data_IF_247948127942
#
_entry.id   IF_247948127942
#
_cell.length_a   1.000
_cell.length_b   1.000
_cell.length_c   1.000
_cell.angle_alpha   90.00
_cell.angle_beta   90.00
_cell.angle_gamma   90.00
#
_symmetry.space_group_name_H-M   'P 1'
#
loop_
_entity.id
_entity.type
_entity.pdbx_description
1 polymer ?
#
# COMPACT_ATOMS: atom_id res chain seq x y z
N UNK A 1 18.71 -3.30 17.01
CA UNK A 1 18.43 -2.94 18.57
C UNK A 1 17.67 -1.56 17.46
N UNK A 2 17.99 -0.77 16.95
CA UNK A 2 17.70 0.49 16.25
C UNK A 2 16.34 0.48 15.59
N UNK A 3 15.88 -0.47 15.27
CA UNK A 3 14.90 -0.65 14.22
C UNK A 3 13.55 -0.39 15.11
N UNK A 4 13.42 -1.26 16.75
CA UNK A 4 12.36 -1.19 17.28
C UNK A 4 11.86 0.16 18.07
N UNK A 5 13.52 1.36 18.02
CA UNK A 5 12.45 2.09 18.59
C UNK A 5 11.83 3.21 17.48
N UNK A 6 11.74 3.43 16.25
CA UNK A 6 11.05 3.96 14.83
C UNK A 6 9.55 3.57 15.27
N UNK A 7 9.40 2.28 15.15
CA UNK A 7 8.20 1.96 15.43
C UNK A 7 7.34 2.60 16.92
N UNK A 8 7.77 2.83 17.82
CA UNK A 8 7.25 3.71 19.15
C UNK A 8 6.83 5.07 18.77
N UNK A 9 7.63 6.18 17.27
CA UNK A 9 7.70 7.19 17.35
C UNK A 9 6.46 7.40 16.32
N UNK A 10 6.48 6.58 15.15
CA UNK A 10 4.97 6.96 14.65
C UNK A 10 3.56 6.58 15.24
N UNK A 11 3.70 6.03 16.30
CA UNK A 11 2.69 5.59 17.04
C UNK A 11 1.78 6.89 17.51
N UNK A 12 1.93 8.20 17.24
CA UNK A 12 1.64 9.16 18.40
C UNK A 12 0.44 10.24 17.45
N UNK A 13 0.22 10.74 15.65
CA UNK A 13 -0.40 11.01 15.00
C UNK A 13 -1.60 10.05 15.18
N UNK A 14 -2.05 9.46 16.31
CA UNK A 14 -3.85 9.57 16.18
C UNK A 14 -4.53 10.46 15.89
N UNK A 15 -4.84 10.28 14.14
CA UNK A 15 -6.67 11.28 14.13
C UNK A 15 -7.64 10.89 15.02
N UNK A 16 -7.90 10.84 15.46
CA UNK A 16 -8.85 10.43 15.91
C UNK A 16 -9.97 10.93 14.78
N UNK A 17 -10.74 9.73 15.04
CA UNK A 17 -12.34 10.31 13.56
C UNK A 17 -13.27 11.27 14.52
N UNK A 18 -13.37 12.33 13.62
CA UNK A 18 -14.21 13.52 14.06
C UNK A 18 -14.85 13.21 14.82
N UNK A 19 -16.21 12.26 15.13
CA UNK A 19 -17.24 12.02 15.70
C UNK A 19 -16.78 10.94 16.80
N UNK A 20 -15.74 10.45 16.99
CA UNK A 20 -15.57 9.30 18.31
C UNK A 20 -15.84 8.04 18.35
N UNK A 21 -16.47 8.05 16.91
CA UNK A 21 -17.23 6.40 16.73
C UNK A 21 -16.11 5.30 16.66
N UNK A 22 -16.24 4.31 17.36
CA UNK A 22 -15.54 3.28 16.70
C UNK A 22 -15.98 2.19 15.74
N UNK A 23 -15.39 1.98 15.27
CA UNK A 23 -15.40 1.68 13.39
C UNK A 23 -14.90 0.37 13.43
N UNK A 24 -15.67 -1.29 14.45
CA UNK A 24 -15.59 -2.10 14.43
C UNK A 24 -14.65 -2.92 12.81
N UNK A 25 -13.74 -3.27 12.57
CA UNK A 25 -12.68 -3.71 11.75
C UNK A 25 -11.93 -5.10 12.32
N UNK A 26 -12.12 -5.93 10.92
CA UNK A 26 -11.35 -7.18 11.44
C UNK A 26 -10.47 -7.10 10.41
N UNK A 27 -8.92 -7.66 11.08
CA UNK A 27 -8.01 -8.00 9.84
C UNK A 27 -7.57 -9.76 10.11
N UNK A 28 -7.02 -9.88 8.90
CA UNK A 28 -6.09 -11.02 8.68
C UNK A 28 -4.73 -11.00 9.37
N UNK A 29 -4.48 -11.69 9.61
CA UNK A 29 -2.54 -11.99 10.49
C UNK A 29 -1.74 -12.45 10.12
N UNK A 30 -0.76 -12.66 9.53
CA UNK A 30 0.51 -13.43 9.15
C UNK A 30 0.07 -15.04 9.79
N UNK A 31 -0.73 -15.44 10.65
CA UNK A 31 -0.70 -16.93 11.32
C UNK A 31 -1.84 -17.17 11.00
N UNK A 32 -2.58 -16.53 10.18
CA UNK A 32 -4.29 -16.75 9.26
C UNK A 32 -5.22 -16.84 10.89
N UNK A 33 -4.95 -15.59 11.71
CA UNK A 33 -6.07 -15.36 12.17
C UNK A 33 -6.49 -14.35 11.85
N UNK A 34 -7.78 -13.93 12.32
CA UNK A 34 -9.03 -13.25 12.38
C UNK A 34 -8.94 -12.51 13.52
N UNK A 35 -8.84 -11.58 13.81
CA UNK A 35 -9.24 -10.41 14.92
C UNK A 35 -9.88 -9.40 14.98
N UNK A 36 -10.29 -8.17 15.59
CA UNK A 36 -10.72 -7.39 15.33
C UNK A 36 -9.26 -6.11 15.88
N UNK A 37 -9.43 -5.44 14.59
CA UNK A 37 -7.99 -4.20 15.04
C UNK A 37 -7.98 -3.18 16.26
N UNK A 38 -7.14 -2.80 16.50
CA UNK A 38 -7.01 -1.65 18.03
C UNK A 38 -7.35 -0.83 16.19
N UNK A 39 -8.49 0.02 17.19
CA UNK A 39 -8.68 1.82 16.84
C UNK A 39 -7.70 2.45 15.85
N UNK A 40 -6.49 2.66 16.39
CA UNK A 40 -5.65 3.07 16.34
C UNK A 40 -4.48 2.48 14.72
N UNK A 41 -4.81 1.46 14.84
CA UNK A 41 -4.16 0.37 13.54
C UNK A 41 -5.25 0.60 12.49
N UNK A 42 -6.61 1.13 12.26
CA UNK A 42 -7.62 0.55 11.44
C UNK A 42 -6.94 1.34 10.21
N UNK A 43 -6.23 2.41 10.24
CA UNK A 43 -6.14 3.44 9.10
C UNK A 43 -4.82 2.66 8.27
N UNK A 44 -4.00 2.15 9.28
CA UNK A 44 -2.62 1.68 8.43
C UNK A 44 -3.26 0.30 7.85
N UNK A 45 -3.86 -0.67 8.70
CA UNK A 45 -4.07 -1.52 7.84
C UNK A 45 -5.33 -1.89 6.68
N UNK A 46 -5.58 -0.36 6.84
CA UNK A 46 -6.68 0.04 5.22
C UNK A 46 -5.70 0.93 4.36
N UNK A 47 -4.74 1.38 4.62
CA UNK A 47 -3.50 1.65 3.70
C UNK A 47 -2.93 0.75 2.83
N UNK A 48 -2.23 0.04 3.76
CA UNK A 48 -1.29 -1.19 3.21
C UNK A 48 -3.00 -1.72 2.47
N UNK A 49 -3.74 -2.77 2.82
CA UNK A 49 -4.71 -3.37 1.90
C UNK A 49 -5.00 -1.99 0.64
N UNK A 50 -5.07 -1.41 0.56
CA UNK A 50 -5.34 0.01 -0.62
C UNK A 50 -4.18 -0.37 -1.35
N UNK A 51 -2.92 -0.49 -1.06
CA UNK A 51 -1.46 -0.52 -1.83
C UNK A 51 -2.04 -1.98 -2.63
N UNK A 52 -2.03 -2.90 -1.97
CA UNK A 52 -2.04 -4.21 -2.82
C UNK A 52 -3.34 -4.33 -3.82
N UNK A 53 -4.62 -3.34 -3.52
CA UNK A 53 -5.78 -3.36 -4.29
C UNK A 53 -4.92 -2.34 -5.53
N UNK A 54 -4.11 -0.99 -5.21
CA UNK A 54 -3.56 -0.28 -6.68
C UNK A 54 -3.15 -1.42 -7.29
N UNK A 55 -2.12 -1.85 -6.72
CA UNK A 55 -1.09 -3.23 -7.40
C UNK A 55 -1.83 -3.70 -8.27
N UNK A 56 -2.86 -4.45 -7.60
CA UNK A 56 -3.46 -5.82 -8.81
C UNK A 56 -4.38 -4.79 -9.87
N UNK A 57 -4.87 -3.40 -9.32
CA UNK A 57 -5.54 -3.00 -10.54
C UNK A 57 -4.42 -2.30 -11.82
N UNK A 58 -3.05 -2.17 -11.22
CA UNK A 58 -1.95 -1.89 -11.82
C UNK A 58 -1.57 -2.93 -13.26
N UNK A 59 -1.34 -4.05 -12.09
CA UNK A 59 -0.96 -5.49 -12.78
C UNK A 59 -2.36 -5.77 -13.72
N UNK A 60 -3.79 -5.45 -13.90
CA UNK A 60 -4.18 -5.59 -14.43
C UNK A 60 -4.59 -4.88 -15.85
N UNK A 61 -4.26 -3.60 -15.61
CA UNK A 61 -3.91 -2.66 -16.72
C UNK A 61 -3.22 -2.54 -17.34
N UNK A 62 -1.46 -2.76 -16.65
CA UNK A 62 -0.57 -3.08 -17.55
C UNK A 62 0.75 -4.33 -16.35
N UNK A 63 0.22 -5.48 -17.07
CA UNK A 63 0.77 -6.48 -16.72
C UNK A 63 2.14 -6.59 -16.94
N UNK A 64 2.77 -5.75 -17.48
CA UNK A 64 4.48 -5.65 -17.81
C UNK A 64 5.01 -4.72 -16.39
N UNK A 65 3.91 -4.41 -15.68
CA UNK A 65 4.65 -3.66 -13.80
C UNK A 65 5.49 -4.83 -13.18
N UNK A 66 6.40 -4.32 -13.23
CA UNK A 66 7.22 -4.95 -12.05
C UNK A 66 7.29 -3.89 -10.83
N UNK A 67 6.63 -4.38 -10.14
CA UNK A 67 6.65 -4.22 -8.06
C UNK A 67 8.00 -4.54 -7.11
N UNK A 68 8.35 -3.29 -6.81
CA UNK A 68 9.25 -3.30 -5.87
C UNK A 68 8.49 -3.54 -4.70
N UNK A 69 8.89 -2.96 -3.56
CA UNK A 69 7.93 -2.46 -2.17
C UNK A 69 7.95 -0.71 -1.58
N UNK A 70 6.83 -0.68 -1.53
CA UNK A 70 6.93 0.42 -1.10
C UNK A 70 6.15 0.20 1.01
N UNK A 71 6.73 0.95 1.34
CA UNK A 71 6.15 0.69 3.31
C UNK A 71 4.60 1.54 2.90
N UNK A 72 3.74 0.60 3.88
CA UNK A 72 2.20 1.93 3.34
C UNK A 72 2.55 3.08 4.60
N UNK A 73 3.00 4.28 3.66
CA UNK A 73 3.09 5.64 4.57
C UNK A 73 2.70 6.32 4.63
N UNK A 74 1.94 7.29 5.29
CA UNK A 74 0.76 8.14 5.16
C UNK A 74 0.33 9.17 4.13
N UNK A 75 1.65 8.62 3.00
CA UNK A 75 1.61 9.40 1.51
C UNK A 75 1.92 8.21 0.62
N UNK A 76 2.33 7.39 0.74
CA UNK A 76 2.68 6.49 -0.08
C UNK A 76 2.43 4.93 -0.11
N UNK A 77 2.05 4.26 -1.77
CA UNK A 77 2.07 2.97 -1.25
C UNK A 77 2.85 2.23 -1.74
N UNK A 78 2.91 1.81 -3.27
CA UNK A 78 4.16 1.36 -3.96
C UNK A 78 4.94 1.98 -4.99
N UNK A 79 6.59 1.63 -4.77
CA UNK A 79 7.48 1.74 -6.09
C UNK A 79 7.13 0.59 -7.03
N UNK A 80 6.89 1.52 -8.29
CA UNK A 80 6.67 1.08 -9.72
C UNK A 80 7.35 1.20 -10.82
N UNK A 81 8.30 -0.23 -11.34
CA UNK A 81 8.63 -0.14 -12.62
C UNK A 81 7.58 -0.45 -13.76
N UNK A 82 7.44 0.28 -14.31
CA UNK A 82 6.57 -0.23 -15.87
C UNK A 82 6.95 0.65 -16.94
N UNK A 83 7.12 -0.27 -18.68
CA UNK A 83 7.69 -0.10 -19.35
C UNK A 83 7.87 1.18 -19.76
N UNK A 84 6.63 2.05 -19.63
CA UNK A 84 6.67 3.73 -19.55
C UNK A 84 6.58 3.97 -17.99
N UNK A 85 6.67 5.53 -17.58
CA UNK A 85 6.24 6.01 -16.42
C UNK A 85 4.91 6.11 -16.40
N UNK A 86 4.65 5.59 -15.32
CA UNK A 86 3.30 5.85 -14.68
C UNK A 86 3.10 7.55 -14.36
N UNK A 87 1.79 8.25 -14.78
CA UNK A 87 1.74 9.64 -13.97
C UNK A 87 0.12 9.99 -13.75
N UNK A 88 0.39 11.05 -13.14
CA UNK A 88 -1.37 11.48 -12.62
C UNK A 88 -2.62 11.25 -13.81
N UNK A 89 -1.90 11.50 -15.32
CA UNK A 89 -3.26 11.17 -16.23
C UNK A 89 -3.60 9.73 -16.30
N UNK A 90 -2.62 8.60 -15.67
CA UNK A 90 -3.15 7.15 -15.15
C UNK A 90 -4.48 6.74 -14.19
N UNK A 91 -4.40 8.12 -13.38
CA UNK A 91 -4.82 7.47 -11.70
C UNK A 91 -6.27 7.47 -11.96
N UNK A 92 -7.27 8.31 -12.86
CA UNK A 92 -8.69 7.87 -13.39
C UNK A 92 -8.53 6.29 -13.40
N UNK A 93 -8.19 5.76 -14.69
CA UNK A 93 -8.17 4.46 -15.15
C UNK A 93 -7.45 3.43 -13.57
N UNK A 94 -6.74 3.50 -12.97
CA UNK A 94 -6.30 3.01 -12.23
C UNK A 94 -7.30 2.76 -11.20
N UNK A 95 -7.84 4.20 -10.23
CA UNK A 95 -9.08 4.21 -9.61
C UNK A 95 -10.39 4.00 -9.96
N UNK A 96 -10.47 3.31 -11.02
CA UNK A 96 -11.93 2.79 -12.03
C UNK A 96 -11.58 1.42 -11.69
N UNK A 97 -10.38 0.91 -11.94
CA UNK A 97 -9.56 -0.38 -11.94
C UNK A 97 -10.07 -0.97 -10.15
N UNK A 98 -9.23 -0.22 -9.04
CA UNK A 98 -9.69 -0.93 -8.32
C UNK A 98 -10.81 -0.50 -7.56
N UNK A 99 -12.16 0.50 -8.11
CA UNK A 99 -12.98 0.16 -7.38
C UNK A 99 -14.29 -1.37 -7.82
N UNK A 100 -13.50 -1.69 -9.19
CA UNK A 100 -13.88 -2.97 -9.67
C UNK A 100 -13.87 -4.14 -8.77
N UNK A 101 -12.38 -3.97 -8.33
CA UNK A 101 -11.85 -5.30 -7.32
C UNK A 101 -12.10 -5.02 -6.24
N UNK A 102 -12.01 -3.84 -5.90
CA UNK A 102 -13.50 -3.75 -4.33
C UNK A 102 -14.80 -4.15 -4.53
N UNK A 103 -15.42 -4.26 -5.91
CA UNK A 103 -17.10 -4.60 -5.95
C UNK A 103 -16.99 -6.09 -6.29
N UNK A 104 -15.43 -6.81 -6.37
CA UNK A 104 -15.88 -8.47 -6.60
C UNK A 104 -15.92 -8.49 -5.23
N UNK A 105 -15.39 -8.30 -3.80
CA UNK A 105 -15.72 -8.35 -2.84
C UNK A 105 -14.40 -9.65 -2.57
N UNK A 106 -12.94 -10.08 -3.02
CA UNK A 106 -12.30 -10.30 -3.17
C UNK A 106 -11.90 -10.85 -1.63
N UNK A 107 -11.65 -12.32 -1.45
CA UNK A 107 -10.73 -12.68 0.11
C UNK A 107 -9.43 -12.54 0.11
N UNK A 108 -8.90 -11.64 1.10
CA UNK A 108 -7.70 -12.12 1.24
C UNK A 108 -7.50 -12.96 2.26
N UNK A 109 -6.25 -14.10 1.62
CA UNK A 109 -5.78 -15.56 2.38
C UNK A 109 -4.11 -15.19 2.62
N UNK A 110 -3.76 -15.78 3.50
CA UNK A 110 -1.99 -15.71 3.93
C UNK A 110 -1.63 -16.95 4.16
N UNK A 111 -0.35 -17.27 3.46
CA UNK A 111 0.19 -18.44 3.30
C UNK A 111 1.98 -18.70 3.75
N UNK A 112 2.66 -19.15 4.45
CA UNK A 112 3.91 -19.13 4.12
C UNK A 112 4.41 -20.30 3.11
N UNK A 113 5.45 -19.65 2.23
CA UNK A 113 6.52 -20.34 0.99
C UNK A 113 7.54 -20.99 1.85
N UNK A 114 8.66 -22.05 1.92
CA UNK A 114 9.91 -21.92 2.11
C UNK A 114 11.12 -20.96 0.92
N UNK A 115 11.92 -20.50 1.68
CA UNK A 115 12.93 -19.40 0.44
C UNK A 115 12.67 -19.96 -1.14
N UNK A 116 13.20 -21.46 -1.03
CA UNK A 116 13.12 -21.89 -2.63
C UNK A 116 11.71 -21.87 -3.46
N UNK A 117 10.85 -22.07 -3.16
CA UNK A 117 9.21 -22.44 -3.48
C UNK A 117 9.12 -20.28 -3.46
N UNK A 118 9.39 -19.54 -2.75
CA UNK A 118 9.12 -18.09 -2.61
C UNK A 118 9.78 -17.39 -3.92
N UNK A 119 11.03 -18.02 -4.06
CA UNK A 119 11.71 -17.04 -5.38
C UNK A 119 10.73 -18.16 -6.53
N UNK A 120 10.50 -19.15 -6.53
CA UNK A 120 10.73 -19.81 -7.99
C UNK A 120 8.91 -19.51 -8.42
N UNK A 121 8.09 -18.81 -7.29
CA UNK A 121 6.65 -18.07 -7.65
C UNK A 121 6.84 -16.74 -8.12
N UNK A 122 8.19 -16.17 -6.96
CA UNK A 122 8.16 -14.86 -7.94
C UNK A 122 9.06 -14.80 -8.83
N UNK A 123 9.60 -15.54 -9.14
CA UNK A 123 10.43 -15.39 -10.76
C UNK A 123 9.10 -16.34 -11.88
N UNK A 124 8.14 -17.14 -11.35
CA UNK A 124 7.43 -16.99 -12.23
C UNK A 124 6.07 -16.05 -12.85
N UNK A 125 6.05 -15.10 -11.69
CA UNK A 125 5.04 -14.32 -12.15
C UNK A 125 6.02 -12.69 -12.29
N UNK A 126 6.69 -12.90 -12.64
CA UNK A 126 8.06 -12.01 -13.54
C UNK A 126 8.67 -10.72 -12.14
N UNK A 127 8.43 -11.10 -10.87
CA UNK A 127 8.89 -10.36 -9.87
C UNK A 127 9.96 -10.26 -9.62
N UNK A 128 10.76 -9.26 -10.45
CA UNK A 128 12.41 -9.25 -9.91
C UNK A 128 13.02 -8.77 -8.85
N UNK A 129 11.91 -7.63 -8.60
CA UNK A 129 12.80 -6.87 -7.21
C UNK A 129 12.19 -7.81 -5.76
N UNK A 130 10.97 -8.56 -6.06
CA UNK A 130 10.73 -9.43 -5.08
C UNK A 130 11.94 -10.67 -4.78
N UNK A 131 12.60 -11.31 -5.97
CA UNK A 131 13.51 -12.27 -6.02
C UNK A 131 14.64 -12.14 -5.49
N UNK A 132 14.96 -10.63 -5.55
CA UNK A 132 16.33 -10.24 -4.74
C UNK A 132 16.40 -9.95 -3.92
N UNK A 133 14.86 -9.25 -3.14
CA UNK A 133 14.61 -9.18 -1.52
C UNK A 133 14.78 -10.71 -0.70
N UNK A 134 14.01 -11.42 -1.28
CA UNK A 134 14.04 -13.00 -1.12
C UNK A 134 14.84 -13.29 -0.33
N UNK A 135 16.12 -12.90 -1.30
CA UNK A 135 18.36 -13.68 -1.82
C UNK A 135 18.58 -12.62 -0.24
N UNK A 136 18.07 -11.53 0.04
CA UNK A 136 18.66 -10.97 1.25
C UNK A 136 17.89 -11.30 2.31
N UNK A 137 17.01 -11.82 2.75
CA UNK A 137 16.27 -12.10 3.59
C UNK A 137 17.29 -13.27 4.78
N UNK A 138 17.36 -13.16 6.18
CA UNK A 138 17.91 -13.81 7.12
C UNK A 138 17.52 -14.99 6.55
N UNK A 139 18.24 -16.39 6.60
CA UNK A 139 18.22 -17.86 6.37
C UNK A 139 16.71 -18.40 7.07
N UNK A 140 16.68 -17.89 8.53
CA UNK A 140 15.39 -18.29 9.00
C UNK A 140 13.89 -17.68 8.98
N UNK A 141 14.29 -16.64 7.86
CA UNK A 141 13.06 -15.42 7.88
C UNK A 141 11.46 -16.23 7.41
N UNK A 142 10.80 -16.07 7.95
CA UNK A 142 9.35 -16.61 7.18
C UNK A 142 9.23 -15.52 6.29
N UNK A 143 8.91 -16.33 4.94
CA UNK A 143 8.47 -15.77 4.04
C UNK A 143 7.07 -15.48 3.79
N UNK A 144 6.04 -14.79 3.56
CA UNK A 144 4.69 -14.83 4.20
C UNK A 144 4.19 -14.27 2.77
N UNK A 145 2.89 -14.86 2.10
CA UNK A 145 2.42 -14.27 0.74
C UNK A 145 1.00 -13.61 1.59
N UNK A 146 0.55 -12.61 0.68
CA UNK A 146 -1.29 -12.58 0.75
C UNK A 146 -1.58 -12.20 -0.46
N UNK A 147 -3.14 -13.31 -0.85
CA UNK A 147 -3.89 -13.23 -1.83
C UNK A 147 -4.73 -12.52 -1.69
N UNK A 148 -5.35 -11.91 -2.89
CA UNK A 148 -6.54 -11.37 -2.98
C UNK A 148 -6.97 -11.88 -4.77
N UNK A 149 -7.85 -13.15 -4.91
CA UNK A 149 -7.73 -13.07 -6.47
C UNK A 149 -7.12 -13.98 -6.77
N UNK A 150 -6.42 -13.43 -7.96
CA UNK A 150 -5.39 -13.75 -8.70
C UNK A 150 -4.17 -13.00 -8.62
N UNK A 151 -4.16 -12.19 -7.69
CA UNK A 151 -3.01 -11.14 -7.39
C UNK A 151 -2.30 -11.88 -5.98
N UNK A 152 -1.04 -11.93 -5.88
CA UNK A 152 -0.45 -12.32 -4.60
C UNK A 152 1.10 -11.25 -4.68
N UNK A 153 0.91 -11.28 -3.41
CA UNK A 153 2.38 -10.24 -3.50
C UNK A 153 3.36 -10.90 -1.38
N UNK A 154 4.18 -10.61 -1.67
CA UNK A 154 4.48 -11.29 -0.57
C UNK A 154 5.11 -9.77 0.39
N UNK A 155 4.26 -10.33 1.64
CA UNK A 155 3.96 -9.21 2.55
C UNK A 155 4.06 -9.63 4.09
N UNK A 156 4.09 -8.47 5.04
CA UNK A 156 3.87 -9.40 6.54
C UNK A 156 2.44 -8.61 7.28
N UNK A 157 1.57 -8.28 6.60
CA UNK A 157 0.28 -7.95 6.97
C UNK A 157 0.11 -6.96 7.94
N UNK A 158 -0.79 -7.06 8.98
CA UNK A 158 -2.04 -7.05 8.17
C UNK A 158 -2.97 -6.65 7.72
N UNK A 159 -4.13 -7.48 6.78
CA UNK A 159 -4.73 -6.76 5.88
C UNK A 159 -6.33 -6.65 6.28
N UNK A 160 -6.98 -5.96 5.67
CA UNK A 160 -8.52 -6.22 5.80
C UNK A 160 -8.96 -7.57 5.05
N UNK A 161 -9.95 -8.19 5.66
CA UNK A 161 -9.98 -9.68 5.00
C UNK A 161 -11.08 -9.53 3.85
N UNK A 162 -11.35 -9.13 3.23
CA UNK A 162 -11.77 -8.65 2.01
C UNK A 162 -11.76 -7.05 1.71
N UNK A 163 -11.83 -7.63 0.09
CA UNK A 163 -11.52 -6.03 -0.67
C UNK A 163 -12.35 -5.05 -0.24
N UNK A 164 -14.06 -5.28 -0.60
CA UNK A 164 -15.18 -4.36 -0.01
C UNK A 164 -15.38 -3.77 1.35
N UNK A 165 -14.10 -4.43 1.80
CA UNK A 165 -13.92 -3.43 3.64
C UNK A 165 -13.68 -1.92 3.08
N UNK A 166 -12.15 -1.86 1.41
CA UNK A 166 -11.73 -0.26 1.70
C UNK A 166 -13.05 0.33 0.58
N UNK A 167 -13.33 1.56 1.48
CA UNK A 167 -14.32 2.24 1.81
C UNK A 167 -14.14 3.48 0.65
N UNK A 168 -12.54 4.13 1.18
CA UNK A 168 -12.77 5.49 0.62
C UNK A 168 -11.32 5.63 0.21
N UNK A 169 -10.64 6.54 -0.56
CA UNK A 169 -9.16 6.17 -1.23
C UNK A 169 -9.61 7.10 -2.27
N UNK A 170 -8.02 7.88 -2.66
CA UNK A 170 -7.44 8.36 -3.57
C UNK A 170 -6.36 8.55 -3.95
N UNK A 171 -5.91 8.60 -5.31
CA UNK A 171 -4.43 8.83 -5.31
C UNK A 171 -3.98 10.09 -5.31
N UNK A 172 -3.20 10.53 -5.44
CA UNK A 172 -2.91 12.04 -4.63
C UNK A 172 -1.59 12.49 -5.56
N UNK A 173 -0.58 11.78 -6.16
CA UNK A 173 0.34 12.08 -6.98
C UNK A 173 1.75 11.06 -7.37
N UNK A 174 2.37 11.45 -7.87
CA UNK A 174 3.72 10.18 -8.21
C UNK A 174 4.74 11.31 -8.15
N UNK A 175 5.91 10.31 -7.86
CA UNK A 175 7.07 11.02 -7.63
C UNK A 175 8.23 9.91 -7.54
N UNK A 176 9.40 10.16 -7.77
CA UNK A 176 10.60 9.50 -8.13
C UNK A 176 11.10 8.82 -6.97
N UNK A 177 11.37 7.71 -6.94
CA UNK A 177 12.22 6.67 -5.50
C UNK A 177 13.01 5.74 -6.27
N UNK A 178 14.45 5.65 -5.78
CA UNK A 178 15.69 5.00 -5.93
C UNK A 178 15.15 3.85 -5.70
N UNK A 179 15.39 2.81 -6.04
CA UNK A 179 15.59 1.26 -5.93
C UNK A 179 16.41 1.40 -4.37
N UNK A 180 15.93 0.59 -3.37
CA UNK A 180 16.64 0.61 -1.79
C UNK A 180 17.30 1.76 -1.75
N UNK A 181 16.67 3.38 -1.83
CA UNK A 181 16.93 4.48 -1.51
C UNK A 181 18.15 5.19 -1.81
N UNK A 182 18.95 3.97 -2.94
CA UNK A 182 20.59 4.63 -3.17
C UNK A 182 20.10 5.34 -4.91
N UNK A 183 20.67 6.23 -5.05
CA UNK A 183 20.75 7.35 -5.96
C UNK A 183 21.49 6.08 -7.64
N UNK A 184 22.56 5.38 -7.00
CA UNK A 184 23.42 4.89 -8.27
C UNK A 184 22.45 3.32 -8.80
N UNK A 185 21.12 3.16 -8.09
CA UNK A 185 20.06 2.53 -7.80
C UNK A 185 19.40 2.81 -9.33
N UNK A 186 18.31 1.66 -9.88
CA UNK A 186 17.25 2.57 -10.82
C UNK A 186 16.04 3.24 -9.85
N UNK A 187 15.89 4.16 -11.05
CA UNK A 187 14.79 5.07 -10.48
C UNK A 187 13.10 5.17 -10.98
N UNK A 188 12.23 4.27 -9.75
CA UNK A 188 11.06 3.97 -10.25
C UNK A 188 10.21 4.81 -9.81
N UNK A 189 9.01 4.35 -10.17
CA UNK A 189 7.98 5.62 -9.77
C UNK A 189 7.11 5.04 -8.78
N UNK A 190 6.74 6.27 -7.78
CA UNK A 190 6.04 5.81 -6.69
C UNK A 190 5.22 6.23 -6.97
N UNK A 191 4.15 5.95 -6.44
CA UNK A 191 2.48 6.28 -6.75
C UNK A 191 1.83 6.49 -5.33
N UNK A 192 1.49 7.87 -4.79
CA UNK A 192 1.13 7.88 -3.89
C UNK A 192 -0.20 8.17 -3.57
N UNK A 193 -1.03 7.90 -2.36
CA UNK A 193 -2.48 8.00 -2.14
C UNK A 193 -2.32 7.59 -0.83
N UNK A 194 -3.97 8.02 -0.46
CA UNK A 194 -4.64 7.80 0.66
C UNK A 194 -5.84 7.33 0.81
N UNK A 195 -5.98 6.07 1.76
CA UNK A 195 -7.54 5.82 2.25
C UNK A 195 -8.11 5.65 3.08
N UNK A 196 -8.69 5.54 3.82
CA UNK A 196 -9.48 5.99 4.86
C UNK A 196 -10.97 5.00 4.97
N UNK A 197 -11.37 4.37 6.32
CA UNK A 197 -12.80 4.02 7.17
C UNK A 197 -13.71 4.38 6.07
N UNK A 198 -13.65 5.43 5.91
CA UNK A 198 -15.67 6.21 5.37
C UNK A 198 -14.94 7.56 4.44
N UNK A 199 -15.77 7.75 4.04
CA UNK A 199 -15.48 8.91 2.68
C UNK A 199 -15.49 10.09 3.32
N UNK A 200 -15.91 10.34 4.18
CA UNK A 200 -16.05 11.64 5.22
C UNK A 200 -14.66 11.68 5.53
N UNK A 201 -13.61 10.94 6.51
CA UNK A 201 -12.36 11.09 6.32
C UNK A 201 -11.91 11.53 5.24
N UNK A 202 -11.87 10.58 3.85
CA UNK A 202 -11.25 10.85 2.76
C UNK A 202 -11.41 12.01 2.12
N UNK A 203 -12.65 13.06 2.68
CA UNK A 203 -13.39 14.56 2.16
C UNK A 203 -12.49 15.42 2.75
N UNK A 204 -12.37 15.06 4.17
CA UNK A 204 -11.86 15.76 5.25
C UNK A 204 -10.74 16.20 4.53
N UNK A 205 -10.08 14.60 4.81
CA UNK A 205 -8.56 14.88 4.55
C UNK A 205 -8.04 15.71 2.99
N UNK A 206 -8.81 15.12 2.02
CA UNK A 206 -8.85 15.87 0.89
C UNK A 206 -8.58 17.67 0.87
N UNK A 207 -9.76 18.00 1.65
CA UNK A 207 -10.05 19.35 1.48
C UNK A 207 -8.51 19.95 2.68
N UNK A 208 -8.52 19.12 3.47
CA UNK A 208 -6.97 19.64 4.09
C UNK A 208 -5.81 19.81 3.75
N UNK A 209 -5.71 19.03 2.37
CA UNK A 209 -4.52 18.80 1.43
C UNK A 209 -4.66 20.43 0.54
N UNK A 210 -6.03 20.48 -0.24
CA UNK A 210 -6.32 21.66 -0.92
C UNK A 210 -5.69 22.70 -0.49
N UNK A 211 -6.48 22.93 0.96
CA UNK A 211 -6.31 24.59 1.76
C UNK A 211 -4.35 24.77 1.96
N UNK A 212 -4.11 23.19 2.39
CA UNK A 212 -2.44 23.55 2.67
C UNK A 212 -1.65 23.83 0.93
N UNK A 213 -2.07 23.21 0.11
CA UNK A 213 -1.74 23.87 -1.37
C UNK A 213 -1.88 24.98 -1.60
N UNK A 214 -3.25 25.91 -1.10
CA UNK A 214 -3.90 27.26 -1.53
C UNK A 214 -2.62 27.90 -0.48
N UNK A 215 -2.41 27.72 0.44
CA UNK A 215 -1.37 29.06 1.60
C UNK A 215 -0.26 28.62 0.56
N UNK A 216 0.38 27.54 0.52
CA UNK A 216 1.47 27.31 -0.04
C UNK A 216 1.70 28.54 -1.61
N UNK A 217 0.91 28.23 -2.58
CA UNK A 217 0.98 29.31 -3.30
C UNK A 217 0.78 30.53 -3.21
N UNK A 218 -0.23 30.98 -1.63
CA UNK A 218 0.10 32.27 -1.57
C UNK A 218 1.42 32.90 -0.89
N UNK A 219 2.04 32.15 -0.31
CA UNK A 219 3.22 32.23 0.44
C UNK A 219 4.83 32.72 -1.28
N UNK A 220 4.59 31.93 -1.98
CA UNK A 220 5.43 31.95 -3.07
C UNK A 220 4.94 33.23 -4.03
N UNK A 221 3.48 33.45 -4.15
CA UNK A 221 3.26 34.99 -4.85
C UNK A 221 3.71 36.02 -4.20
N UNK A 222 4.17 36.15 -2.60
CA UNK A 222 4.93 37.71 -2.27
C UNK A 222 6.43 37.49 -2.13
N UNK A 223 7.09 36.95 -2.63
CA UNK A 223 8.37 37.35 -3.15
C UNK A 223 8.64 37.70 -4.51
#
# INVERSE_FOLDING_TARGET
MMQVKNAERIARTCIRHPRGENIPMKALYNDGSVAELPQDEVTHVIRHSAAHIMAQAIKRLYPEADFAYGPATDNGFYDIKADRPLTTGDFDAIEAEMKKIVKENLKFSVYEKPRAEAIALMEERGEKYKVEHIGELDDDARITFYQQGDYIDMCVGPHICYTKALKAFKLTGVSGAYWKGDKDNKMLTRINGVAFATKEELDEHMHMLEEAKKRDHRKIGRE
#
